data_IF_227815132873
#
_entry.id   IF_227815132873
#
_cell.length_a   1.000
_cell.length_b   1.000
_cell.length_c   1.000
_cell.angle_alpha   90.00
_cell.angle_beta   90.00
_cell.angle_gamma   90.00
#
_symmetry.space_group_name_H-M   'P 1'
#
loop_
_entity.id
_entity.type
_entity.pdbx_description
1 polymer ?
#
# COMPACT_ATOMS: atom_id res chain seq x y z
N UNK A 1 -3.20 -1.02 19.00
CA UNK A 1 -2.80 -2.08 18.55
C UNK A 1 -1.04 -1.90 18.13
N UNK A 2 0.04 -2.66 17.47
CA UNK A 2 1.15 -2.34 17.21
C UNK A 2 1.45 -2.63 15.91
N UNK A 3 1.56 -1.15 14.86
CA UNK A 3 1.85 -1.27 13.26
C UNK A 3 3.09 -2.44 13.66
N UNK A 4 4.38 -2.39 14.01
CA UNK A 4 5.85 -3.15 14.18
C UNK A 4 5.09 -5.14 13.93
N UNK A 5 3.73 -5.23 14.21
CA UNK A 5 3.23 -6.59 13.71
C UNK A 5 3.10 -6.90 12.78
N UNK A 6 2.33 -6.10 12.04
CA UNK A 6 1.61 -5.73 10.34
C UNK A 6 3.21 -5.44 9.47
N UNK A 7 4.10 -4.93 9.83
CA UNK A 7 5.48 -4.98 9.00
C UNK A 7 6.60 -5.96 9.36
N UNK A 8 6.80 -6.43 8.30
CA UNK A 8 7.87 -7.56 8.33
C UNK A 8 8.97 -7.23 7.36
N UNK A 9 10.28 -6.89 7.97
CA UNK A 9 11.85 -6.40 7.31
C UNK A 9 11.65 -6.84 5.39
N UNK A 10 11.24 -7.84 5.10
CA UNK A 10 11.40 -8.50 3.66
C UNK A 10 10.32 -7.27 2.71
N UNK A 11 9.24 -6.72 3.60
CA UNK A 11 8.29 -5.68 2.96
C UNK A 11 8.66 -4.52 2.78
N UNK A 12 9.94 -4.13 2.95
CA UNK A 12 10.48 -3.02 3.46
C UNK A 12 11.22 -2.19 2.46
N UNK A 13 11.02 -1.53 1.31
CA UNK A 13 11.86 -1.03 0.22
C UNK A 13 12.25 0.02 0.41
N UNK A 14 13.18 0.61 0.41
CA UNK A 14 13.86 2.03 0.67
C UNK A 14 14.63 2.29 -0.51
N UNK A 15 14.14 3.82 -0.98
CA UNK A 15 14.97 4.73 -1.58
C UNK A 15 14.97 3.71 -2.92
N UNK A 16 13.65 4.07 -3.26
CA UNK A 16 13.31 3.21 -4.78
C UNK A 16 13.13 3.90 -5.83
N UNK A 17 13.00 3.99 -7.16
CA UNK A 17 13.28 4.35 -8.21
C UNK A 17 11.77 4.04 -8.62
N UNK A 18 10.92 5.03 -8.33
CA UNK A 18 9.88 5.16 -9.46
C UNK A 18 9.21 6.28 -10.73
N UNK A 19 8.51 6.32 -11.64
CA UNK A 19 8.39 7.00 -11.99
C UNK A 19 6.57 7.06 -12.61
N UNK A 20 6.01 6.88 -11.83
CA UNK A 20 4.97 6.60 -11.55
C UNK A 20 3.78 6.33 -10.44
N UNK A 21 2.94 6.82 -10.18
CA UNK A 21 1.55 6.10 -9.22
C UNK A 21 1.43 4.64 -9.80
N UNK A 22 1.42 4.39 -10.72
CA UNK A 22 0.91 2.89 -11.54
C UNK A 22 2.18 2.24 -10.82
N UNK A 23 3.48 2.55 -11.06
CA UNK A 23 4.91 1.56 -11.24
C UNK A 23 5.13 1.48 -9.61
N UNK A 24 4.54 2.86 -9.00
CA UNK A 24 4.69 2.73 -6.83
C UNK A 24 3.72 1.79 -6.51
N UNK A 25 2.31 1.07 -7.10
CA UNK A 25 1.83 0.05 -6.80
C UNK A 25 1.82 -0.93 -7.36
N UNK A 26 2.47 -1.03 -8.07
CA UNK A 26 2.60 -2.64 -8.83
C UNK A 26 4.41 -2.67 -8.21
N UNK A 27 5.01 -2.01 -7.45
CA UNK A 27 6.03 -2.11 -6.43
C UNK A 27 5.38 -3.18 -5.07
N UNK A 28 4.51 -1.93 -4.58
CA UNK A 28 4.00 -2.28 -3.12
C UNK A 28 3.49 -3.78 -3.56
N UNK A 29 2.88 -3.65 -4.56
CA UNK A 29 1.79 -5.39 -4.83
C UNK A 29 2.62 -6.45 -5.03
N UNK A 30 4.01 -6.52 -5.35
CA UNK A 30 4.91 -7.30 -5.18
C UNK A 30 5.46 -7.45 -3.46
N UNK A 31 6.02 -6.64 -3.40
CA UNK A 31 6.28 -6.73 -1.65
C UNK A 31 5.33 -7.28 -0.70
N UNK A 32 3.84 -6.86 -1.08
CA UNK A 32 3.16 -7.24 -0.18
C UNK A 32 2.68 -8.94 -0.61
N UNK A 33 2.85 -9.23 -1.68
CA UNK A 33 2.97 -10.47 -2.18
C UNK A 33 3.85 -11.70 -1.66
N UNK A 34 5.34 -11.00 -1.71
CA UNK A 34 6.16 -11.80 -0.68
C UNK A 34 5.66 -12.07 0.63
N UNK A 35 5.96 -13.43 0.88
CA UNK A 35 5.45 -13.89 2.20
C UNK A 35 3.40 -14.09 1.85
N UNK A 36 3.04 -13.96 1.53
CA UNK A 36 1.62 -14.46 0.91
C UNK A 36 1.24 -15.54 0.11
N UNK A 37 1.27 -16.86 0.36
CA UNK A 37 1.48 -17.88 -0.47
C UNK A 37 -0.26 -17.96 -1.08
N UNK A 38 0.05 -17.87 -2.08
CA UNK A 38 -1.93 -18.33 -2.98
C UNK A 38 -2.25 -16.70 -3.23
N UNK A 39 -1.30 -15.74 -3.31
CA UNK A 39 -1.71 -14.15 -3.62
C UNK A 39 -1.14 -14.08 -4.52
N UNK A 40 -1.50 -13.62 -5.68
CA UNK A 40 -0.29 -12.89 -6.63
C UNK A 40 -0.44 -11.51 -6.46
N UNK A 41 0.48 -11.09 -6.83
CA UNK A 41 1.31 -9.53 -7.45
C UNK A 41 0.12 -8.86 -8.23
N UNK A 42 -0.20 -9.28 -9.40
CA UNK A 42 -1.43 -8.96 -10.08
C UNK A 42 -2.99 -8.74 -9.25
N UNK A 43 -3.26 -9.67 -8.33
CA UNK A 43 -4.76 -9.50 -7.58
C UNK A 43 -4.08 -8.69 -6.85
N UNK A 44 -3.11 -8.52 -5.96
CA UNK A 44 -2.92 -7.41 -4.85
C UNK A 44 -2.90 -5.88 -5.72
N UNK A 45 -2.38 -5.81 -6.97
CA UNK A 45 -2.24 -4.83 -7.79
C UNK A 45 -3.86 -4.30 -7.81
N UNK A 46 -4.76 -5.31 -8.46
CA UNK A 46 -6.11 -4.87 -9.28
C UNK A 46 -7.16 -4.20 -7.29
N UNK A 47 -6.71 -5.04 -6.24
CA UNK A 47 -7.22 -4.52 -5.15
C UNK A 47 -7.11 -3.17 -4.40
N UNK A 48 -5.54 -2.36 -4.96
CA UNK A 48 -4.97 -1.27 -4.60
C UNK A 48 -5.38 -0.55 -5.31
N UNK A 49 -5.39 -0.63 -6.87
CA UNK A 49 -5.60 0.54 -7.72
C UNK A 49 -7.32 0.63 -8.07
N UNK A 50 -7.94 -0.69 -7.55
CA UNK A 50 -9.57 -0.58 -7.49
C UNK A 50 -10.10 0.35 -6.42
N UNK A 51 -8.97 0.08 -5.22
CA UNK A 51 -9.37 1.53 -4.18
C UNK A 51 -8.58 3.18 -4.69
N UNK A 52 -7.42 2.76 -5.16
CA UNK A 52 -7.07 4.37 -5.76
C UNK A 52 -8.17 5.36 -6.83
N UNK A 53 -8.61 4.19 -7.59
CA UNK A 53 -9.85 4.71 -8.51
C UNK A 53 -10.82 5.69 -7.89
N UNK A 54 -11.22 5.26 -6.56
CA UNK A 54 -12.64 6.02 -6.40
C UNK A 54 -12.02 7.46 -5.46
N UNK A 55 -10.65 7.41 -5.36
CA UNK A 55 -9.74 8.54 -5.13
C UNK A 55 -8.65 8.23 -4.49
N UNK A 56 -7.93 9.39 -4.84
CA UNK A 56 -6.83 9.36 -4.18
C UNK A 56 -6.51 8.93 -2.81
N UNK A 57 -5.34 8.22 -2.19
CA UNK A 57 -4.89 7.61 -0.91
C UNK A 57 -3.83 8.68 -0.62
N UNK A 58 -3.12 9.58 -1.29
CA UNK A 58 -2.16 10.62 -1.15
C UNK A 58 -2.74 11.60 0.13
N UNK A 59 -1.91 11.39 1.59
CA UNK A 59 -2.54 12.55 2.47
C UNK A 59 -2.09 13.33 2.53
N UNK A 60 -1.30 13.91 1.54
CA UNK A 60 -0.68 14.98 1.46
C UNK A 60 0.91 15.07 2.71
N UNK A 61 2.11 16.02 2.44
CA UNK A 61 2.92 16.04 3.32
C UNK A 61 3.70 14.70 2.35
N UNK A 62 4.16 14.31 1.53
CA UNK A 62 5.25 13.37 0.78
C UNK A 62 4.41 11.85 1.18
N UNK A 63 3.20 11.72 1.85
CA UNK A 63 2.75 10.26 2.44
C UNK A 63 1.93 9.78 1.44
N UNK A 64 1.42 8.33 1.45
CA UNK A 64 0.17 8.26 0.97
C UNK A 64 -0.24 7.19 1.28
N UNK A 65 -1.38 6.17 1.62
CA UNK A 65 -1.75 5.13 2.80
C UNK A 65 -2.50 4.26 1.12
N UNK A 66 -1.79 3.35 0.87
CA UNK A 66 -2.63 2.65 -0.29
C UNK A 66 -3.10 1.53 0.10
N UNK A 67 -4.56 1.62 0.06
CA UNK A 67 -5.10 0.02 0.64
C UNK A 67 -6.04 -0.46 0.20
N UNK A 68 -6.20 -1.98 0.50
CA UNK A 68 -7.13 -2.82 -0.45
C UNK A 68 -7.42 -4.11 0.30
N UNK A 69 -8.98 -4.41 -0.03
CA UNK A 69 -9.57 -5.70 0.96
C UNK A 69 -8.72 -6.80 -0.03
N UNK A 70 -8.64 -7.95 0.62
CA UNK A 70 -8.27 -9.15 0.06
C UNK A 70 -9.33 -10.27 0.47
N UNK A 71 -9.75 -11.01 0.01
CA UNK A 71 -10.88 -12.24 -0.30
C UNK A 71 -9.76 -13.54 0.35
N UNK A 72 -10.01 -13.90 1.46
CA UNK A 72 -9.12 -15.44 1.72
C UNK A 72 -7.59 -14.79 2.65
N UNK A 73 -7.41 -13.59 2.82
CA UNK A 73 -6.83 -13.00 3.55
C UNK A 73 -6.99 -13.49 4.97
N UNK A 74 -6.08 -14.02 6.08
CA UNK A 74 -6.41 -14.40 7.35
C UNK A 74 -6.05 -13.41 7.94
N UNK A 75 -5.10 -12.25 7.81
CA UNK A 75 -4.72 -11.56 8.86
C UNK A 75 -4.21 -10.19 8.00
N UNK A 76 -4.22 -8.60 8.60
CA UNK A 76 -3.80 -7.47 7.43
C UNK A 76 -2.41 -7.76 7.81
N UNK A 77 -2.05 -7.32 6.36
CA UNK A 77 -0.81 -7.34 5.80
C UNK A 77 0.12 -6.05 5.72
N UNK A 78 1.29 -5.57 5.69
CA UNK A 78 1.48 -4.24 5.28
C UNK A 78 2.98 -4.40 4.75
N UNK A 79 3.06 -3.36 3.87
CA UNK A 79 4.43 -2.97 2.99
C UNK A 79 4.99 -1.38 3.27
N UNK A 80 6.44 -1.39 3.08
CA UNK A 80 6.65 0.10 3.34
C UNK A 80 7.66 0.54 2.04
N UNK A 81 7.10 1.27 1.36
CA UNK A 81 8.45 2.08 0.09
C UNK A 81 8.94 3.36 0.16
N UNK A 82 9.67 3.45 0.28
CA UNK A 82 10.29 5.30 0.43
C UNK A 82 11.46 5.57 -1.50
N UNK A 83 10.65 6.02 -1.89
CA UNK A 83 11.23 6.37 -3.18
C UNK A 83 12.53 7.64 -2.95
N UNK A 84 13.59 7.19 -3.91
CA UNK A 84 14.67 8.49 -4.25
C UNK A 84 13.68 9.98 -4.54
N UNK A 85 12.84 9.99 -5.35
CA UNK A 85 12.19 11.54 -5.50
C UNK A 85 10.75 10.82 -5.58
N UNK A 86 9.71 11.94 -5.18
CA UNK A 86 8.59 11.83 -4.71
C UNK A 86 7.79 11.84 -6.63
N UNK A 87 6.80 11.33 -6.55
CA UNK A 87 6.14 11.03 -7.85
C UNK A 87 4.56 11.89 -7.23
N UNK A 88 4.17 12.36 -8.59
CA UNK A 88 2.80 12.75 -8.61
C UNK A 88 1.72 11.47 -8.62
N UNK A 89 1.05 11.88 -7.82
CA UNK A 89 0.35 10.93 -6.58
C UNK A 89 -1.57 11.42 -6.76
N UNK A 90 -1.86 12.59 -7.04
CA UNK A 90 -2.85 13.39 -6.56
C UNK A 90 -2.78 13.43 -5.27
N UNK A 91 -2.39 13.77 -4.94
CA UNK A 91 -2.34 13.77 -3.23
C UNK A 91 -2.86 15.52 -2.89
N UNK A 92 -3.94 15.30 -1.61
CA UNK A 92 -4.53 15.88 -1.24
C UNK A 92 -4.27 17.78 -1.57
N UNK A 93 -2.79 17.64 -1.13
CA UNK A 93 -1.94 19.05 -1.38
C UNK A 93 -1.56 19.48 -2.88
N UNK A 94 -1.50 18.44 -3.20
CA UNK A 94 -1.04 18.72 -4.57
C UNK A 94 0.83 18.40 -4.67
N UNK A 95 0.90 17.96 -3.36
CA UNK A 95 2.65 17.73 -2.93
C UNK A 95 3.33 16.46 -3.88
N UNK A 96 4.13 16.45 -4.12
CA UNK A 96 4.73 14.54 -4.97
C UNK A 96 5.14 13.97 -3.55
N UNK A 97 4.47 12.59 -3.50
CA UNK A 97 4.51 11.47 -2.63
C UNK A 97 6.04 10.92 -2.39
N UNK A 98 6.73 10.50 -2.00
CA UNK A 98 7.74 9.90 -1.65
C UNK A 98 7.91 8.62 -0.88
N UNK A 99 6.97 8.48 0.18
CA UNK A 99 6.83 7.77 1.29
C UNK A 99 5.06 6.94 0.93
N UNK A 100 4.87 5.81 1.08
CA UNK A 100 3.95 5.00 0.89
C UNK A 100 4.05 3.55 1.94
N UNK A 101 2.69 3.45 2.52
CA UNK A 101 2.52 2.73 3.65
C UNK A 101 1.10 2.09 3.03
N UNK A 102 1.41 0.67 2.34
CA UNK A 102 0.65 -0.05 1.98
C UNK A 102 0.23 -1.03 2.82
N UNK A 103 -1.15 -0.99 3.09
CA UNK A 103 -2.15 -2.14 3.36
C UNK A 103 -2.96 -3.01 2.85
N UNK A 104 -3.11 -3.94 2.97
CA UNK A 104 -4.02 -5.43 2.54
C UNK A 104 -4.95 -5.29 4.28
N UNK A 105 -6.27 -5.87 4.13
CA UNK A 105 -6.88 -6.59 4.54
C UNK A 105 -8.13 -7.52 4.40
N UNK A 106 -8.33 -8.55 5.34
CA UNK A 106 -9.26 -9.20 4.87
C UNK A 106 -10.88 -9.11 4.26
N UNK A 107 -11.35 -9.61 3.36
CA UNK A 107 -12.80 -8.75 3.46
C UNK A 107 -13.63 -8.92 4.42
N UNK A 108 -13.70 -9.59 4.99
CA UNK A 108 -14.70 -9.58 5.76
C UNK A 108 -14.43 -8.89 7.18
N UNK A 109 -13.42 -8.18 6.89
CA UNK A 109 -13.09 -7.20 8.00
C UNK A 109 -14.00 -6.13 8.53
N UNK A 110 -14.25 -6.10 9.43
CA UNK A 110 -15.47 -5.09 10.13
C UNK A 110 -14.83 -3.43 10.56
N UNK A 111 -15.46 -2.20 11.06
CA UNK A 111 -14.78 -1.66 11.18
C UNK A 111 -13.50 -1.35 12.22
N UNK A 112 -13.40 -2.31 12.73
CA UNK A 112 -12.14 -2.29 13.73
C UNK A 112 -11.10 -2.10 12.61
N UNK A 113 -11.10 -2.33 11.73
CA UNK A 113 -9.78 -2.19 10.42
C UNK A 113 -9.36 -0.31 10.32
N UNK A 114 -10.79 -0.07 10.56
CA UNK A 114 -10.63 1.60 9.89
C UNK A 114 -10.29 1.94 11.35
N UNK A 115 -9.59 1.78 12.27
CA UNK A 115 -8.47 2.15 13.44
C UNK A 115 -7.56 2.00 12.52
N UNK A 116 -6.94 1.54 11.86
CA UNK A 116 -6.02 1.24 11.16
C UNK A 116 -5.66 2.30 10.13
N UNK A 117 -6.43 2.72 9.95
CA UNK A 117 -6.21 3.78 8.92
C UNK A 117 -6.46 5.06 9.41
#
# INVERSE_FOLDING_TARGET
MQIAKLLDPARIACLQGSSSKKRALETLSKLLADGLPGFTDGEIFDSLIGRERLGSTGLGKGVALPHGRMSGLDAPVAALLTLEQGIDYDAIDNQPVDTLFALLVPEESTDEHLKIL
#
